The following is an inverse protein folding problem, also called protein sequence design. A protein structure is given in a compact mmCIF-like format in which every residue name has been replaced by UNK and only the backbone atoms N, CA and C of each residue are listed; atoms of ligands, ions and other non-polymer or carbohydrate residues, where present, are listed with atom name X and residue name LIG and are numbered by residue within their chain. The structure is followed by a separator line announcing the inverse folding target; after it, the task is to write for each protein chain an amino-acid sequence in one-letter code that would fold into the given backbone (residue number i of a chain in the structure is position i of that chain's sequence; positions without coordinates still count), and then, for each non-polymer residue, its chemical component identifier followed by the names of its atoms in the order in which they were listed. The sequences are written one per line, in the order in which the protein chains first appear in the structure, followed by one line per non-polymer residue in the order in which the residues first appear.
data_IF_446190246326
#
_entry.id   IF_446190246326
#
_cell.length_a   1.000
_cell.length_b   1.000
_cell.length_c   1.000
_cell.angle_alpha   90.00
_cell.angle_beta   90.00
_cell.angle_gamma   90.00
#
_symmetry.space_group_name_H-M   'P 1'
#
loop_
_entity.id
_entity.type
_entity.pdbx_description
1 polymer ?
#
# COMPACT_ATOMS: atom_id res chain seq x y z
N UNK A 1 27.71 18.22 21.62
CA UNK A 1 27.72 18.50 20.21
C UNK A 1 27.79 19.91 19.97
N UNK A 2 28.68 20.29 19.82
CA UNK A 2 28.69 22.31 19.42
C UNK A 2 27.45 22.52 19.14
N UNK A 3 27.01 24.33 19.29
CA UNK A 3 26.21 25.07 19.05
C UNK A 3 26.71 25.27 17.43
N UNK A 4 27.21 24.72 16.36
CA UNK A 4 27.00 25.02 15.15
C UNK A 4 25.70 24.80 13.81
N UNK A 5 25.00 25.92 13.75
CA UNK A 5 24.10 25.75 12.85
C UNK A 5 24.40 25.31 11.51
N UNK A 6 24.37 23.97 11.48
CA UNK A 6 24.03 23.80 10.04
C UNK A 6 23.39 24.40 9.63
N UNK A 7 23.53 24.81 8.57
CA UNK A 7 22.57 25.55 6.90
C UNK A 7 22.91 24.85 5.64
N UNK A 8 22.01 24.19 5.54
CA UNK A 8 22.42 23.65 4.22
C UNK A 8 21.73 24.40 3.10
N UNK A 9 22.74 24.82 1.91
CA UNK A 9 23.11 25.21 0.89
C UNK A 9 22.40 24.69 -0.89
N UNK A 10 21.23 25.02 -0.47
CA UNK A 10 20.47 24.72 -2.00
C UNK A 10 20.44 24.78 -3.21
N UNK A 11 22.09 24.33 -3.42
CA UNK A 11 22.76 24.56 -3.99
C UNK A 11 22.62 22.84 -4.96
N UNK A 12 21.94 22.19 -4.14
CA UNK A 12 22.00 20.52 -4.76
C UNK A 12 20.71 20.65 -5.84
N UNK A 13 20.79 20.49 -6.98
CA UNK A 13 19.99 20.89 -8.12
C UNK A 13 19.27 19.90 -8.66
N UNK A 14 19.51 18.52 -8.06
CA UNK A 14 19.31 16.97 -8.77
C UNK A 14 17.93 16.17 -8.23
N UNK A 15 17.85 16.43 -6.39
CA UNK A 15 16.93 15.34 -5.77
C UNK A 15 16.24 16.10 -4.77
N UNK A 16 16.05 17.23 -4.73
CA UNK A 16 15.49 17.97 -3.05
C UNK A 16 15.26 19.66 -4.14
N UNK A 17 13.41 19.78 -4.23
CA UNK A 17 12.97 21.04 -4.24
C UNK A 17 13.33 21.52 -3.28
N UNK A 18 13.26 21.50 -1.96
CA UNK A 18 13.31 22.38 -0.34
C UNK A 18 14.42 21.60 0.27
N UNK A 19 14.87 22.04 1.43
CA UNK A 19 15.40 21.98 2.33
C UNK A 19 14.68 23.03 3.46
N UNK A 20 14.49 21.77 4.75
CA UNK A 20 13.66 22.76 5.78
C UNK A 20 14.26 21.67 7.39
N UNK A 21 14.38 22.71 8.28
CA UNK A 21 14.58 21.65 9.93
C UNK A 21 13.51 21.86 10.20
N UNK A 22 13.07 20.40 10.91
CA UNK A 22 11.95 20.07 11.01
C UNK A 22 12.09 19.05 12.44
N UNK A 23 11.23 18.75 13.17
CA UNK A 23 11.22 18.03 14.28
C UNK A 23 10.47 16.75 13.64
N UNK A 24 11.11 15.51 14.44
CA UNK A 24 10.70 14.27 13.63
C UNK A 24 8.87 14.14 13.75
N UNK A 25 8.32 14.30 14.91
CA UNK A 25 6.66 14.84 15.12
C UNK A 25 6.52 15.32 13.61
N UNK A 26 7.04 16.40 13.25
CA UNK A 26 5.91 17.24 12.54
C UNK A 26 6.38 16.68 10.75
N UNK A 27 7.57 16.29 10.88
CA UNK A 27 7.03 15.79 9.74
C UNK A 27 6.66 14.63 9.51
N UNK A 28 6.36 13.29 10.52
CA UNK A 28 5.32 12.57 10.37
C UNK A 28 4.09 13.07 10.34
N UNK A 29 3.65 14.13 10.88
CA UNK A 29 2.31 14.91 10.82
C UNK A 29 2.30 14.98 9.69
N UNK A 30 2.66 15.65 8.90
CA UNK A 30 2.74 16.25 7.40
C UNK A 30 2.91 15.16 6.52
N UNK A 31 3.58 13.97 6.48
CA UNK A 31 3.73 12.77 6.17
C UNK A 31 2.13 12.16 6.02
N UNK A 32 1.61 12.41 7.31
CA UNK A 32 -0.01 11.51 7.94
C UNK A 32 -0.75 12.87 6.94
N UNK A 33 -0.97 13.88 6.67
CA UNK A 33 -1.93 14.38 6.03
C UNK A 33 -1.53 14.61 4.31
N UNK A 34 -0.81 14.02 4.28
CA UNK A 34 -0.05 13.47 2.82
C UNK A 34 0.08 14.87 2.05
N UNK A 35 0.33 15.91 2.82
CA UNK A 35 1.52 17.44 1.86
C UNK A 35 2.81 16.85 1.96
N UNK A 36 3.62 16.11 2.28
CA UNK A 36 4.91 15.84 1.69
C UNK A 36 5.56 14.53 1.58
N UNK A 37 5.98 13.91 0.49
CA UNK A 37 6.38 12.76 0.21
C UNK A 37 8.00 12.45 1.18
N UNK A 38 7.69 11.24 1.76
CA UNK A 38 9.18 10.76 2.44
C UNK A 38 9.31 9.06 1.90
N UNK A 39 10.44 9.23 1.68
CA UNK A 39 10.90 7.80 1.13
C UNK A 39 10.87 6.91 2.34
N UNK A 40 10.30 5.38 2.65
CA UNK A 40 9.46 4.41 2.96
C UNK A 40 10.57 3.98 3.92
N UNK A 41 11.91 3.43 4.28
CA UNK A 41 12.71 3.96 4.93
C UNK A 41 13.32 4.74 6.00
N UNK A 42 13.12 5.99 5.10
CA UNK A 42 13.09 7.53 6.28
C UNK A 42 11.95 7.58 7.23
N UNK A 43 10.71 7.11 6.60
CA UNK A 43 9.59 7.30 7.50
C UNK A 43 9.39 6.48 8.37
N UNK A 44 9.93 5.26 8.38
CA UNK A 44 10.30 4.21 9.53
C UNK A 44 11.19 4.71 10.38
N UNK A 45 12.23 5.43 10.07
CA UNK A 45 13.61 5.64 10.91
C UNK A 45 12.87 6.74 11.67
N UNK A 46 12.30 7.66 11.44
CA UNK A 46 11.42 8.88 12.48
C UNK A 46 10.11 8.32 12.87
N UNK A 47 9.38 7.56 12.96
CA UNK A 47 8.73 6.84 13.74
C UNK A 47 9.27 6.63 14.75
N UNK A 48 10.52 5.67 14.75
CA UNK A 48 11.07 5.03 15.87
C UNK A 48 12.13 5.93 16.71
N UNK A 49 12.78 7.03 15.89
CA UNK A 49 13.38 8.37 16.56
C UNK A 49 11.86 9.32 17.50
N UNK A 50 11.17 9.40 16.76
CA UNK A 50 10.09 10.26 17.63
C UNK A 50 9.37 9.49 19.03
N UNK A 51 9.15 8.03 18.59
CA UNK A 51 8.35 7.13 19.45
C UNK A 51 9.89 7.41 21.00
N UNK A 52 11.00 6.61 20.31
CA UNK A 52 12.13 6.78 21.37
C UNK A 52 12.74 8.29 22.15
N UNK A 53 12.17 9.28 21.30
CA UNK A 53 12.95 10.27 22.29
C UNK A 53 11.29 10.71 22.71
N UNK A 54 9.85 10.08 22.81
CA UNK A 54 9.13 10.37 23.94
C UNK A 54 9.05 9.33 24.85
N UNK A 55 9.94 8.30 24.83
CA UNK A 55 10.29 7.17 26.18
C UNK A 55 11.31 7.87 26.91
N UNK A 56 12.27 8.63 26.31
CA UNK A 56 13.12 9.34 27.07
C UNK A 56 12.95 10.85 27.37
N UNK A 57 12.05 11.33 27.60
CA UNK A 57 11.66 12.79 27.49
C UNK A 57 12.54 13.45 27.16
N UNK A 58 13.17 13.37 25.64
CA UNK A 58 13.37 14.16 24.67
C UNK A 58 15.76 14.06 24.71
N UNK A 59 15.42 13.09 25.33
CA UNK A 59 16.97 13.01 25.94
C UNK A 59 17.93 12.35 24.65
N UNK A 60 18.52 12.93 23.75
CA UNK A 60 18.79 12.48 22.82
C UNK A 60 20.18 11.53 22.88
N UNK A 61 20.36 11.14 23.82
CA UNK A 61 21.69 10.32 24.42
C UNK A 61 21.27 9.16 24.28
N UNK A 62 20.10 8.41 25.36
CA UNK A 62 19.55 7.26 25.20
C UNK A 62 18.91 6.72 24.59
N UNK A 63 18.34 8.02 23.32
CA UNK A 63 17.36 7.73 22.24
C UNK A 63 18.51 6.93 21.36
N UNK A 64 19.64 7.88 20.74
CA UNK A 64 20.91 7.12 20.26
C UNK A 64 20.95 5.81 20.45
N UNK A 65 21.62 5.76 21.98
CA UNK A 65 21.78 4.15 22.28
C UNK A 65 20.98 2.89 22.16
N UNK A 66 19.64 3.16 22.70
CA UNK A 66 18.33 2.90 22.62
C UNK A 66 18.28 1.98 20.77
N UNK A 67 18.20 3.47 20.19
CA UNK A 67 18.60 2.49 18.32
C UNK A 67 19.48 2.13 18.02
N UNK A 68 20.50 2.34 18.33
CA UNK A 68 21.68 1.51 18.02
C UNK A 68 21.30 -0.07 18.49
N UNK A 69 21.03 -0.53 19.84
CA UNK A 69 20.41 -1.76 20.32
C UNK A 69 19.40 -2.69 19.30
N UNK A 70 18.60 -1.66 18.90
CA UNK A 70 17.72 -2.53 18.11
C UNK A 70 17.58 -2.73 16.73
N UNK A 71 17.02 -4.02 16.47
CA UNK A 71 17.46 -4.57 14.79
C UNK A 71 15.91 -4.19 14.32
N UNK A 72 15.87 -3.17 13.30
CA UNK A 72 14.24 -3.07 12.91
C UNK A 72 13.64 -3.96 12.08
N UNK A 73 12.76 -4.62 12.86
CA UNK A 73 11.75 -5.76 12.40
C UNK A 73 11.67 -5.40 10.56
N UNK A 74 11.68 -6.31 9.67
CA UNK A 74 11.53 -6.09 8.40
C UNK A 74 10.60 -7.06 7.71
N UNK A 75 9.61 -6.75 7.48
CA UNK A 75 8.51 -7.48 6.64
C UNK A 75 7.58 -7.10 6.12
N UNK A 76 7.28 -5.20 6.13
CA UNK A 76 5.94 -4.65 5.16
C UNK A 76 7.34 -3.55 4.91
N UNK A 77 6.71 -2.59 4.15
CA UNK A 77 7.43 -1.44 3.64
C UNK A 77 5.99 -0.34 3.60
N UNK A 78 6.00 1.02 4.87
CA UNK A 78 5.42 2.03 4.89
C UNK A 78 5.15 2.96 3.87
N UNK A 79 4.45 2.96 2.91
CA UNK A 79 4.36 3.88 1.51
C UNK A 79 3.90 5.17 2.04
N UNK A 80 2.71 4.98 2.32
CA UNK A 80 1.44 6.23 2.91
C UNK A 80 1.20 5.90 4.06
N UNK A 81 0.33 7.15 4.68
CA UNK A 81 -0.38 6.61 6.03
C UNK A 81 -1.43 6.02 5.59
N UNK A 82 -1.76 4.14 6.39
CA UNK A 82 -2.61 4.22 5.99
C UNK A 82 -2.52 2.87 4.75
N UNK A 83 -1.00 2.99 4.28
CA UNK A 83 -1.18 2.12 3.03
C UNK A 83 0.36 1.60 3.58
N UNK A 84 0.76 0.04 3.50
CA UNK A 84 1.79 -0.67 4.01
C UNK A 84 1.91 -1.88 3.15
N UNK A 85 2.98 -2.08 2.28
CA UNK A 85 3.40 -3.22 1.39
C UNK A 85 3.69 -4.04 2.05
N UNK A 86 3.53 -5.61 1.65
CA UNK A 86 3.73 -6.92 1.92
C UNK A 86 4.26 -7.45 0.61
N UNK A 87 5.44 -7.19 0.16
CA UNK A 87 5.71 -8.33 -1.33
C UNK A 87 5.72 -9.58 -0.99
N UNK A 88 4.76 -10.48 -1.47
CA UNK A 88 4.58 -11.93 -1.53
C UNK A 88 5.43 -12.48 -2.95
N UNK A 89 5.79 -13.93 -2.94
CA UNK A 89 6.20 -14.30 -3.87
C UNK A 89 5.32 -15.04 -4.47
N UNK A 90 5.25 -15.04 -5.89
CA UNK A 90 3.68 -15.54 -6.44
C UNK A 90 4.14 -15.86 -8.15
N UNK A 91 3.49 -16.81 -8.28
CA UNK A 91 3.51 -17.14 -9.98
C UNK A 91 2.81 -16.40 -11.01
N UNK A 92 3.36 -15.11 -10.70
CA UNK A 92 3.19 -13.75 -11.90
C UNK A 92 3.70 -13.97 -13.19
N UNK A 93 3.20 -13.00 -13.71
CA UNK A 93 4.24 -13.29 -15.55
C UNK A 93 5.43 -12.45 -15.07
N UNK A 94 6.38 -13.16 -15.36
CA UNK A 94 7.68 -12.09 -15.87
C UNK A 94 7.43 -10.68 -16.42
N UNK A 95 8.23 -9.43 -16.31
CA UNK A 95 9.32 -9.69 -15.17
C UNK A 95 8.93 -9.93 -13.77
N UNK A 96 7.59 -9.62 -12.85
CA UNK A 96 7.29 -9.57 -11.82
C UNK A 96 7.38 -11.00 -11.33
N UNK A 97 7.60 -11.05 -9.69
CA UNK A 97 7.70 -12.54 -9.10
C UNK A 97 7.01 -12.43 -7.91
N UNK A 98 6.21 -10.92 -7.55
CA UNK A 98 5.63 -10.96 -6.69
C UNK A 98 4.65 -10.16 -6.72
N UNK A 99 3.65 -10.53 -6.30
CA UNK A 99 2.19 -9.36 -5.77
C UNK A 99 2.69 -8.82 -4.57
N UNK A 100 2.33 -7.66 -4.94
CA UNK A 100 2.10 -6.73 -3.33
C UNK A 100 1.02 -6.68 -2.96
N UNK A 101 1.28 -7.83 -1.77
CA UNK A 101 -0.05 -7.58 -1.23
C UNK A 101 -0.17 -6.18 0.17
N UNK A 102 -1.35 -5.67 0.15
CA UNK A 102 -1.13 -4.64 0.94
C UNK A 102 -2.36 -4.18 2.51
N UNK A 103 -1.46 -3.49 3.11
CA UNK A 103 -2.63 -3.89 4.43
C UNK A 103 -3.19 -2.15 4.49
N UNK A 104 -4.42 -1.75 4.41
CA UNK A 104 -5.21 -0.80 3.72
C UNK A 104 -5.83 -0.20 4.57
N UNK A 105 -5.91 1.21 5.34
CA UNK A 105 -6.71 1.61 6.50
C UNK A 105 -6.04 2.38 7.82
N UNK A 106 -6.64 2.49 8.63
CA UNK A 106 -5.99 2.94 9.94
C UNK A 106 -4.87 2.46 10.43
N UNK A 107 -3.84 2.35 10.51
CA UNK A 107 -2.99 1.58 11.51
C UNK A 107 -3.24 1.41 12.62
N UNK A 108 -4.05 2.63 13.51
CA UNK A 108 -4.39 2.20 14.93
C UNK A 108 -6.13 1.82 14.99
N UNK A 109 -6.81 1.97 13.88
CA UNK A 109 -7.81 1.49 14.15
C UNK A 109 -8.42 0.31 13.01
N UNK A 110 -9.16 0.41 12.06
CA UNK A 110 -9.68 -1.01 11.28
C UNK A 110 -8.91 -0.61 9.78
N UNK A 111 -8.42 -1.57 9.66
CA UNK A 111 -7.68 -2.17 8.15
C UNK A 111 -8.03 -3.46 7.05
N UNK A 112 -8.02 -3.09 6.30
CA UNK A 112 -8.24 -4.30 5.47
C UNK A 112 -7.00 -4.90 4.71
N UNK A 113 -6.62 -6.47 4.40
CA UNK A 113 -5.69 -6.80 3.64
C UNK A 113 -6.23 -7.38 2.47
N UNK A 114 -5.00 -6.29 1.47
CA UNK A 114 -5.51 -6.33 -0.17
C UNK A 114 -4.76 -7.77 -0.75
N UNK A 115 -5.58 -8.26 -1.60
CA UNK A 115 -4.36 -9.37 -2.79
C UNK A 115 -3.78 -9.83 -1.76
N UNK A 116 -3.68 -10.75 -0.98
CA UNK A 116 -2.77 -11.54 -0.02
C UNK A 116 -1.88 -12.20 -1.08
N UNK A 117 -2.21 -12.87 -2.12
CA UNK A 117 -1.87 -13.77 -3.31
C UNK A 117 -0.84 -15.14 -2.82
N UNK A 118 -0.93 -15.14 -1.66
CA UNK A 118 -0.58 -16.26 -0.83
C UNK A 118 -0.61 -17.37 -1.21
N UNK A 119 0.43 -18.83 -1.79
CA UNK A 119 0.17 -20.13 -1.88
C UNK A 119 1.20 -20.65 -1.03
N UNK A 120 2.45 -20.54 -0.34
CA UNK A 120 3.05 -20.92 0.43
C UNK A 120 3.12 -20.79 1.83
N UNK A 121 3.00 -21.23 2.73
CA UNK A 121 3.09 -21.25 4.24
C UNK A 121 3.97 -20.24 4.77
N UNK A 122 5.57 -20.10 4.06
CA UNK A 122 6.30 -18.49 4.28
C UNK A 122 5.53 -17.44 4.18
N UNK A 123 4.97 -17.48 3.02
CA UNK A 123 4.20 -16.26 2.86
C UNK A 123 3.54 -15.81 3.76
N UNK A 124 2.48 -17.00 3.67
CA UNK A 124 1.22 -16.69 4.93
C UNK A 124 1.93 -16.47 6.56
N UNK A 125 3.75 -16.79 7.21
CA UNK A 125 3.79 -16.38 8.35
C UNK A 125 4.41 -15.25 7.70
N UNK A 126 4.64 -14.71 6.75
CA UNK A 126 5.04 -13.27 6.56
C UNK A 126 3.88 -12.21 6.51
N UNK A 127 3.04 -12.31 6.13
CA UNK A 127 1.46 -11.33 5.82
C UNK A 127 0.88 -11.80 7.24
N UNK A 128 0.76 -13.10 7.82
CA UNK A 128 0.54 -13.05 9.55
C UNK A 128 1.19 -12.77 10.73
N UNK A 129 2.81 -12.55 10.47
CA UNK A 129 3.56 -11.28 11.11
C UNK A 129 3.34 -9.86 11.00
N UNK A 130 3.10 -9.77 9.58
CA UNK A 130 2.50 -8.10 9.50
C UNK A 130 1.03 -7.55 9.80
N UNK A 131 0.62 -8.61 9.57
CA UNK A 131 -1.38 -8.11 10.80
C UNK A 131 -0.95 -8.17 11.96
N UNK A 132 -0.26 -9.42 12.36
CA UNK A 132 -0.02 -9.37 13.68
C UNK A 132 0.44 -8.53 14.78
N UNK A 133 1.31 -7.45 14.32
CA UNK A 133 2.15 -6.41 14.40
C UNK A 133 1.04 -5.56 15.68
N UNK A 134 1.62 -4.81 16.82
CA UNK A 134 0.90 -3.98 16.86
C UNK A 134 0.20 -2.85 16.54
N UNK A 135 -0.58 -2.94 16.18
CA UNK A 135 -1.67 -2.03 15.37
C UNK A 135 -3.15 -2.18 15.57
N UNK A 136 -4.27 -1.30 14.81
CA UNK A 136 -5.58 -1.68 14.40
C UNK A 136 -5.85 -2.99 13.98
N UNK A 137 -7.00 -3.42 14.14
CA UNK A 137 -7.84 -4.77 13.76
C UNK A 137 -8.25 -4.80 12.17
N UNK A 138 -7.52 -6.27 12.11
CA UNK A 138 -7.91 -6.57 10.38
C UNK A 138 -9.48 -7.10 10.37
N UNK A 139 -10.23 -6.32 9.74
CA UNK A 139 -11.55 -6.53 9.50
C UNK A 139 -12.35 -7.63 8.18
N UNK A 140 -11.25 -7.40 7.17
CA UNK A 140 -11.60 -7.90 5.85
C UNK A 140 -10.01 -8.22 5.25
N UNK A 141 -10.28 -9.68 4.42
CA UNK A 141 -9.66 -9.40 3.42
C UNK A 141 -10.24 -9.40 2.08
N UNK A 142 -9.97 -8.18 1.13
CA UNK A 142 -10.41 -7.66 -0.01
C UNK A 142 -9.71 -8.35 -0.90
N UNK A 143 -10.36 -8.50 -2.45
CA UNK A 143 -9.70 -8.86 -3.39
C UNK A 143 -9.97 -8.06 -4.11
N UNK A 144 -8.79 -7.47 -5.49
CA UNK A 144 -8.93 -6.48 -6.46
C UNK A 144 -10.05 -7.06 -7.23
N UNK A 145 -9.26 -8.08 -7.91
CA UNK A 145 -9.97 -9.54 -8.42
C UNK A 145 -9.80 -10.61 -8.58
N UNK A 146 -9.79 -11.52 -9.09
CA UNK A 146 -10.12 -13.51 -8.88
C UNK A 146 -8.90 -14.32 -9.65
N UNK A 147 -7.54 -13.36 -10.36
CA UNK A 147 -6.77 -13.54 -11.05
C UNK A 147 -6.00 -14.60 -9.74
N UNK A 148 -5.38 -15.81 -10.00
CA UNK A 148 -4.75 -16.62 -8.89
C UNK A 148 -3.58 -16.62 -8.05
N UNK A 149 -2.91 -15.39 -8.78
CA UNK A 149 -1.89 -14.89 -8.20
C UNK A 149 -1.97 -13.18 -7.32
N UNK A 150 -3.09 -12.87 -7.31
CA UNK A 150 -3.91 -11.85 -6.17
C UNK A 150 -5.06 -12.78 -4.97
N UNK A 151 -5.88 -14.15 -5.74
CA UNK A 151 -6.59 -14.87 -4.79
C UNK A 151 -5.32 -16.02 -3.75
N UNK A 152 -4.36 -16.38 -4.72
CA UNK A 152 -3.62 -17.74 -3.71
C UNK A 152 -4.20 -18.98 -3.06
N UNK A 153 -4.22 -19.12 -2.18
CA UNK A 153 -4.40 -20.20 -1.57
C UNK A 153 -5.43 -19.42 -0.42
N UNK A 154 -6.75 -20.20 -0.78
CA UNK A 154 -7.78 -19.87 -0.03
C UNK A 154 -7.97 -20.81 1.21
N UNK A 155 -7.64 -21.94 1.35
CA UNK A 155 -7.73 -22.74 2.33
C UNK A 155 -6.85 -22.26 3.88
N UNK A 156 -5.44 -21.95 3.21
CA UNK A 156 -4.40 -21.40 4.17
C UNK A 156 -4.47 -19.97 4.69
N UNK A 157 -5.32 -19.19 3.87
CA UNK A 157 -5.90 -17.72 4.09
C UNK A 157 -7.02 -18.00 5.40
N UNK A 158 -7.70 -18.68 5.36
CA UNK A 158 -9.13 -19.38 6.14
C UNK A 158 -8.30 -19.59 7.04
N UNK A 159 -7.27 -20.39 7.50
CA UNK A 159 -6.61 -21.00 8.62
C UNK A 159 -5.89 -20.11 9.41
N UNK A 160 -5.38 -18.86 8.14
CA UNK A 160 -4.74 -18.15 9.39
C UNK A 160 -5.54 -16.63 9.70
N UNK A 161 -6.46 -16.24 9.06
CA UNK A 161 -7.31 -15.17 9.32
C UNK A 161 -8.85 -15.33 9.44
N UNK A 162 -9.36 -14.99 10.42
CA UNK A 162 -11.26 -15.26 10.52
C UNK A 162 -11.79 -14.33 10.56
N UNK A 163 -11.34 -13.46 8.87
CA UNK A 163 -12.20 -12.07 8.53
C UNK A 163 -12.91 -12.74 7.79
N UNK A 164 -14.01 -11.71 7.52
CA UNK A 164 -15.36 -11.66 5.75
C UNK A 164 -14.11 -11.83 4.88
N UNK A 165 -14.62 -12.10 4.09
CA UNK A 165 -13.68 -11.97 2.42
C UNK A 165 -14.90 -10.66 1.64
N UNK A 166 -14.05 -9.75 1.05
CA UNK A 166 -14.89 -8.81 0.73
C UNK A 166 -14.27 -8.49 -1.24
N UNK A 167 -15.11 -8.48 -1.83
CA UNK A 167 -14.53 -8.46 -3.80
C UNK A 167 -16.01 -7.82 -4.04
N UNK A 168 -15.60 -7.99 -5.78
CA UNK A 168 -16.82 -7.66 -6.58
C UNK A 168 -18.01 -8.88 -6.75
N UNK A 169 -19.05 -8.47 -6.99
CA UNK A 169 -19.50 -9.64 -8.01
C UNK A 169 -19.22 -10.64 -8.97
N UNK A 170 -18.33 -10.48 -9.49
CA UNK A 170 -17.94 -11.10 -10.60
C UNK A 170 -16.37 -12.22 -9.65
N UNK A 171 -16.12 -11.23 -8.71
CA UNK A 171 -15.14 -12.24 -7.94
C UNK A 171 -15.31 -12.67 -7.45
N UNK A 172 -16.68 -12.97 -6.64
CA UNK A 172 -17.35 -13.75 -5.95
C UNK A 172 -18.27 -15.16 -6.43
N UNK A 173 -18.19 -15.21 -8.00
CA UNK A 173 -18.06 -16.02 -8.39
C UNK A 173 -17.03 -17.23 -8.65
N UNK A 174 -15.85 -16.67 -8.43
CA UNK A 174 -14.54 -17.77 -8.29
C UNK A 174 -14.24 -17.73 -6.65
N UNK A 175 -14.24 -16.63 -5.60
CA UNK A 175 -14.50 -17.21 -4.19
C UNK A 175 -15.53 -16.60 -3.60
N UNK A 176 -16.10 -17.40 -2.44
CA UNK A 176 -17.13 -16.37 -1.86
C UNK A 176 -16.95 -15.13 -1.55
N UNK A 177 -17.35 -14.50 -1.75
CA UNK A 177 -17.61 -12.87 -0.79
C UNK A 177 -18.48 -12.72 0.31
N UNK A 178 -18.03 -12.48 1.32
CA UNK A 178 -19.00 -11.98 2.40
C UNK A 178 -19.96 -10.60 2.02
N UNK A 179 -19.42 -9.88 1.78
CA UNK A 179 -19.32 -8.75 1.01
C UNK A 179 -19.20 -8.23 -0.45
N UNK A 180 -19.93 -7.65 -1.26
CA UNK A 180 -20.04 -7.12 -2.87
C UNK A 180 -19.67 -5.58 -2.45
N UNK A 181 -18.59 -5.57 -2.95
CA UNK A 181 -17.91 -4.23 -3.51
C UNK A 181 -19.14 -3.47 -4.48
N UNK A 182 -19.32 -2.52 -4.54
CA UNK A 182 -19.57 -1.59 -5.39
C UNK A 182 -19.49 -0.24 -6.41
N UNK A 183 -19.40 0.36 -7.22
CA UNK A 183 -18.78 1.68 -7.80
C UNK A 183 -19.33 2.85 -7.17
N UNK A 184 -18.56 3.34 -6.07
CA UNK A 184 -18.62 4.94 -5.47
C UNK A 184 -19.29 4.47 -4.01
N UNK A 185 -18.56 3.13 -3.74
CA UNK A 185 -19.17 3.02 -2.17
C UNK A 185 -17.73 3.02 -1.75
N UNK A 186 -18.19 4.42 0.00
CA UNK A 186 -16.97 4.55 0.47
C UNK A 186 -16.97 3.29 1.90
N UNK A 187 -15.77 2.98 1.74
CA UNK A 187 -15.05 1.94 2.76
C UNK A 187 -14.73 2.93 4.12
N UNK A 188 -15.41 2.93 4.99
CA UNK A 188 -14.60 3.54 6.25
C UNK A 188 -13.61 2.37 7.14
N UNK A 189 -12.52 2.81 6.90
CA UNK A 189 -11.31 2.09 7.68
C UNK A 189 -10.66 2.52 8.49
N UNK A 190 -11.32 2.50 10.01
CA UNK A 190 -11.23 3.38 10.94
C UNK A 190 -11.19 4.68 10.77
N UNK A 191 -10.18 6.03 10.71
CA UNK A 191 -10.11 7.10 10.14
C UNK A 191 -10.08 7.59 9.03
N UNK A 192 -10.12 6.50 8.49
CA UNK A 192 -10.13 6.78 7.22
C UNK A 192 -11.35 6.40 5.69
N UNK A 193 -11.42 6.84 4.72
CA UNK A 193 -12.11 6.93 3.92
C UNK A 193 -11.83 6.79 2.73
N UNK A 194 -12.23 4.93 2.17
CA UNK A 194 -11.61 4.50 1.15
C UNK A 194 -13.14 4.37 0.18
N UNK A 195 -12.82 5.08 -0.97
CA UNK A 195 -13.89 4.62 -2.20
C UNK A 195 -13.45 3.57 -3.05
N UNK A 196 -14.32 2.93 -3.13
CA UNK A 196 -14.27 1.59 -4.16
C UNK A 196 -14.61 2.09 -5.69
N UNK A 197 -13.37 2.29 -6.31
CA UNK A 197 -13.94 2.38 -7.96
C UNK A 197 -14.05 0.94 -8.85
N UNK A 198 -14.86 0.36 -9.53
CA UNK A 198 -15.10 -0.46 -10.30
C UNK A 198 -14.46 -0.56 -11.34
N UNK A 199 -13.29 -0.55 -11.87
CA UNK A 199 -12.90 -0.65 -13.05
C UNK A 199 -12.38 -1.77 -14.08
N UNK A 200 -13.19 -1.88 -14.71
CA UNK A 200 -13.45 -3.34 -15.41
C UNK A 200 -12.06 -3.44 -16.79
N UNK A 201 -12.23 -4.28 -17.35
CA UNK A 201 -11.15 -4.24 -18.87
C UNK A 201 -10.04 -5.25 -19.00
N UNK A 202 -9.12 -5.35 -17.56
CA UNK A 202 -7.94 -6.28 -17.48
C UNK A 202 -8.92 -7.57 -16.80
N UNK A 203 -9.85 -7.38 -15.98
CA UNK A 203 -10.47 -8.54 -15.39
C UNK A 203 -11.98 -7.57 -15.31
N UNK A 204 -12.89 -8.25 -15.16
CA UNK A 204 -14.44 -7.99 -15.26
C UNK A 204 -14.89 -7.55 -13.86
N UNK A 205 -14.08 -8.29 -13.06
CA UNK A 205 -14.65 -7.90 -11.38
C UNK A 205 -13.65 -6.96 -10.88
N UNK A 206 -12.74 -5.71 -11.80
CA UNK A 206 -11.49 -5.68 -11.02
C UNK A 206 -11.84 -4.30 -10.07
N UNK A 207 -11.61 -4.06 -8.91
CA UNK A 207 -11.79 -2.81 -8.16
C UNK A 207 -9.98 -2.33 -8.29
N UNK A 208 -10.58 -1.07 -7.77
CA UNK A 208 -9.56 -0.19 -6.88
C UNK A 208 -10.01 0.64 -5.98
N UNK A 209 -9.03 1.33 -4.56
CA UNK A 209 -9.58 1.77 -3.46
C UNK A 209 -8.73 3.07 -3.77
N UNK A 210 -9.73 4.12 -3.70
CA UNK A 210 -8.95 5.76 -3.68
C UNK A 210 -9.30 6.49 -2.33
N UNK A 211 -8.44 6.86 -1.78
CA UNK A 211 -8.12 8.04 -0.83
C UNK A 211 -6.91 8.76 -1.10
N UNK A 212 -7.08 9.94 0.03
CA UNK A 212 -6.21 10.86 0.22
C UNK A 212 -4.63 9.94 0.34
N UNK A 213 -4.04 8.97 0.88
CA UNK A 213 -3.00 7.88 0.59
C UNK A 213 -2.71 7.99 -0.90
N UNK A 214 -3.57 7.91 -1.92
CA UNK A 214 -3.02 7.45 -3.32
C UNK A 214 -4.53 6.13 -3.90
N UNK A 215 -4.35 5.65 -4.89
CA UNK A 215 -4.86 4.46 -5.63
C UNK A 215 -4.41 3.45 -5.39
N UNK A 216 -4.76 2.30 -4.83
CA UNK A 216 -4.94 1.25 -4.54
C UNK A 216 -5.07 0.39 -5.80
N UNK A 217 -4.32 0.59 -7.05
CA UNK A 217 -4.59 0.19 -8.35
C UNK A 217 -4.94 -1.07 -8.58
N UNK A 218 -4.24 -2.12 -8.06
CA UNK A 218 -4.36 -3.93 -7.90
C UNK A 218 -3.95 -3.59 -9.81
N UNK A 219 -4.17 -4.38 -10.77
CA UNK A 219 -4.09 -4.62 -11.70
C UNK A 219 -4.50 -3.59 -13.28
N UNK A 220 -4.48 -2.60 -12.63
CA UNK A 220 -5.07 -1.39 -13.43
C UNK A 220 -3.33 -0.73 -13.97
N UNK A 221 -2.68 -0.88 -13.53
CA UNK A 221 -1.16 -0.65 -14.03
C UNK A 221 0.00 -1.64 -13.12
N UNK A 222 1.01 -1.44 -14.11
CA UNK A 222 2.19 -2.56 -13.24
C UNK A 222 3.30 -1.28 -12.89
N UNK A 223 3.87 -1.25 -11.81
CA UNK A 223 5.11 -0.77 -11.44
C UNK A 223 6.88 -1.25 -12.44
N UNK A 224 6.55 -2.63 -12.94
CA UNK A 224 7.39 -3.42 -13.43
C UNK A 224 6.60 -4.16 -14.51
N UNK A 225 7.01 -4.34 -16.04
CA UNK A 225 6.57 -4.69 -16.90
C UNK A 225 5.33 -3.93 -17.73
N UNK A 226 4.14 -4.90 -18.05
CA UNK A 226 3.36 -4.25 -18.43
C UNK A 226 1.57 -5.27 -18.01
N UNK A 227 0.80 -4.47 -17.90
CA UNK A 227 -0.71 -5.16 -18.11
C UNK A 227 -1.19 -6.11 -18.82
N UNK A 228 -1.04 -7.84 -18.83
CA UNK A 228 -1.69 -8.53 -19.78
C UNK A 228 -3.39 -8.14 -19.97
N UNK A 229 -4.01 -7.95 -20.83
CA UNK A 229 -5.29 -7.73 -21.15
C UNK A 229 -5.32 -9.22 -22.24
N UNK A 230 -6.71 -9.99 -20.92
CA UNK A 230 -6.52 -11.93 -21.44
C UNK A 230 -7.78 -11.67 -22.41
N UNK A 231 -7.68 -12.55 -23.53
CA UNK A 231 -8.42 -12.70 -24.41
C UNK A 231 -9.43 -13.61 -23.83
N UNK A 232 -10.68 -13.20 -24.26
CA UNK A 232 -11.96 -13.22 -23.39
C UNK A 232 -12.67 -13.10 -22.34
N UNK A 233 -12.06 -12.72 -21.28
CA UNK A 233 -12.44 -11.89 -19.99
C UNK A 233 -12.06 -10.14 -19.89
N UNK A 234 -10.91 -10.24 -20.23
CA UNK A 234 -10.29 -8.85 -20.91
C UNK A 234 -11.45 -8.42 -21.90
N UNK A 235 -11.15 -6.44 -21.66
CA UNK A 235 -11.81 -5.78 -22.65
C UNK A 235 -10.65 -5.12 -22.72
N UNK A 236 -10.05 -4.77 -23.91
CA UNK A 236 -9.06 -3.63 -23.63
C UNK A 236 -9.81 -2.05 -24.17
N UNK A 237 -10.67 -2.12 -25.10
CA UNK A 237 -11.80 -0.72 -24.79
C UNK A 237 -12.21 -0.05 -23.71
N UNK A 238 -12.39 -1.26 -22.84
CA UNK A 238 -13.29 -0.85 -21.43
C UNK A 238 -11.87 -0.53 -20.51
N UNK A 239 -10.73 -1.03 -20.78
CA UNK A 239 -9.59 -0.89 -19.99
C UNK A 239 -8.97 0.53 -20.14
N UNK A 240 -9.11 0.93 -21.09
CA UNK A 240 -8.37 2.26 -21.59
C UNK A 240 -9.18 3.45 -21.08
N UNK A 241 -10.79 2.91 -21.29
CA UNK A 241 -11.96 3.71 -20.45
C UNK A 241 -11.53 4.13 -18.93
N UNK A 242 -11.33 2.84 -18.45
CA UNK A 242 -10.96 2.94 -17.11
C UNK A 242 -9.54 3.53 -16.63
N UNK A 243 -9.03 3.40 -17.16
CA UNK A 243 -7.68 4.30 -17.37
C UNK A 243 -7.73 5.63 -17.08
N UNK A 244 -8.55 5.74 -18.48
CA UNK A 244 -8.88 7.74 -18.49
C UNK A 244 -9.74 7.71 -17.42
N UNK A 245 -10.40 7.21 -16.77
CA UNK A 245 -11.23 7.52 -15.86
C UNK A 245 -10.07 8.05 -14.23
N UNK A 246 -9.43 7.00 -14.19
CA UNK A 246 -8.28 7.44 -13.48
C UNK A 246 -7.13 8.20 -13.08
N UNK A 247 -7.07 8.93 -14.56
CA UNK A 247 -6.10 9.55 -14.59
C UNK A 247 -6.87 10.93 -14.52
N UNK A 248 -8.55 10.99 -14.43
CA UNK A 248 -8.94 12.57 -14.37
C UNK A 248 -9.67 12.23 -12.78
N UNK A 249 -9.06 11.33 -11.95
CA UNK A 249 -9.68 11.06 -10.71
C UNK A 249 -7.84 11.83 -10.41
N UNK A 250 -6.95 12.21 -10.71
CA UNK A 250 -5.16 12.47 -10.29
C UNK A 250 -4.93 12.17 -9.31
N UNK A 251 -4.48 10.89 -8.80
CA UNK A 251 -4.52 10.33 -7.46
C UNK A 251 -2.59 10.51 -7.56
N UNK A 252 -2.19 10.64 -6.50
CA UNK A 252 -1.05 11.46 -6.46
C UNK A 252 0.22 10.23 -5.90
N UNK A 253 -0.47 9.07 -5.66
CA UNK A 253 0.11 7.75 -5.75
C UNK A 253 -0.46 7.20 -6.31
N UNK A 254 -0.35 5.74 -6.75
CA UNK A 254 -0.70 4.77 -7.15
C UNK A 254 0.45 2.95 -6.66
N UNK A 255 -0.13 2.36 -5.91
CA UNK A 255 -0.26 1.01 -5.38
C UNK A 255 -0.60 -0.24 -6.29
N UNK A 256 0.34 -0.40 -7.09
CA UNK A 256 0.25 -1.30 -8.29
C UNK A 256 0.26 -3.05 -7.60
N UNK A 257 -0.75 -3.82 -7.85
CA UNK A 257 -0.31 -5.09 -7.22
C UNK A 257 1.08 -5.62 -7.73
N UNK A 258 1.95 -5.17 -9.09
CA UNK A 258 2.98 -5.47 -9.59
C UNK A 258 4.13 -4.74 -9.55
N UNK A 259 5.14 -4.62 -8.97
CA UNK A 259 6.17 -3.59 -9.10
C UNK A 259 6.08 -2.64 -7.99
N UNK A 260 6.98 -1.54 -8.22
CA UNK A 260 7.25 -1.11 -7.30
C UNK A 260 6.05 0.51 -7.22
N UNK A 261 6.00 1.11 -5.91
CA UNK A 261 4.68 2.02 -6.11
C UNK A 261 5.05 2.88 -7.01
N UNK A 262 4.17 3.88 -7.96
CA UNK A 262 4.40 4.83 -8.89
C UNK A 262 4.51 5.73 -8.00
N UNK A 263 5.29 6.93 -8.00
CA UNK A 263 5.17 8.66 -7.56
C UNK A 263 4.93 9.21 -8.44
N UNK A 264 4.39 9.05 -9.42
CA UNK A 264 4.39 10.09 -10.50
C UNK A 264 3.00 9.39 -11.54
N UNK A 265 2.09 9.33 -10.74
CA UNK A 265 0.61 8.17 -11.75
C UNK A 265 0.37 8.94 -12.97
N UNK A 266 0.45 10.45 -13.10
CA UNK A 266 -0.29 11.10 -14.23
C UNK A 266 0.82 10.59 -15.80
N UNK A 267 2.06 10.56 -15.04
CA UNK A 267 2.79 9.98 -16.31
C UNK A 267 3.18 8.66 -16.64
N UNK A 268 2.52 8.31 -15.74
CA UNK A 268 2.07 6.48 -15.98
C UNK A 268 0.89 6.28 -16.83
N UNK A 269 0.04 6.76 -16.36
CA UNK A 269 -1.54 6.92 -17.06
C UNK A 269 -1.13 7.32 -18.71
N UNK A 270 0.15 8.59 -18.68
CA UNK A 270 -0.47 9.00 -19.93
C UNK A 270 0.55 8.30 -21.13
N UNK A 271 1.71 7.18 -20.23
CA UNK A 271 2.05 6.17 -21.14
C UNK A 271 1.64 4.74 -21.71
N UNK A 272 0.42 4.54 -20.52
CA UNK A 272 -0.56 3.54 -21.34
C UNK A 272 -1.53 3.42 -22.48
#
# INVERSE_FOLDING_TARGET
IGDQEFNPTTDLQTEFTALEWMRPSEMIERWKRHEIRVAPPVVTILMEVDRTLKHFDGDMVQTAEDLQERQPGRRSILFAHGVEVVPVKTATLPPADHTNAYLVGDPRGEFVLVDPACRMREGMEQLAEAVGRPRGELIAILFTHSHGDHIGDMDLLREAFDVPVWGSEYTSRTVHCDRILVDGEVLQLGNQDWTVLVTPGHHPGHVCLLSDAGLVAGDMVAGIGTILIPPGTGDMDVYIEQLQRLQQLDPHLMFPSHGPVIPLPQKTLAYY
#
